data_IF_296751906933
#
_entry.id   IF_296751906933
#
_cell.length_a   1.000
_cell.length_b   1.000
_cell.length_c   1.000
_cell.angle_alpha   90.00
_cell.angle_beta   90.00
_cell.angle_gamma   90.00
#
_symmetry.space_group_name_H-M   'P 1'
#
loop_
_entity.id
_entity.type
_entity.pdbx_description
1 polymer ?
#
# COMPACT_ATOMS: atom_id res chain seq x y z
N UNK A 1 -7.84 27.07 -4.69
CA UNK A 1 -7.19 26.08 -4.12
C UNK A 1 -5.63 26.74 -3.70
N UNK A 2 -5.32 26.43 -2.38
CA UNK A 2 -3.84 26.67 -2.06
C UNK A 2 -3.44 25.57 -1.27
N UNK A 3 -2.82 24.10 -1.05
CA UNK A 3 -2.53 24.15 -0.03
C UNK A 3 -1.78 24.69 1.17
N UNK A 4 -2.32 24.69 2.39
CA UNK A 4 -1.53 25.54 3.93
C UNK A 4 -0.97 24.17 4.64
N UNK A 5 0.19 24.60 4.90
CA UNK A 5 0.85 23.54 6.07
C UNK A 5 1.69 24.78 6.55
N UNK A 6 2.27 24.39 8.63
CA UNK A 6 2.85 25.06 9.24
C UNK A 6 4.48 25.45 8.21
N UNK A 7 4.94 26.70 9.05
CA UNK A 7 5.96 26.55 8.31
C UNK A 7 7.65 25.84 9.54
N UNK A 8 8.52 26.75 9.12
CA UNK A 8 9.82 26.03 9.56
C UNK A 8 10.22 24.71 9.14
N UNK A 9 10.57 23.98 9.98
CA UNK A 9 10.99 22.12 9.79
C UNK A 9 9.77 21.59 9.65
N UNK A 10 10.24 21.20 8.22
CA UNK A 10 9.22 20.07 7.60
C UNK A 10 9.82 18.89 8.16
N UNK A 11 8.53 18.20 7.42
CA UNK A 11 8.29 16.62 8.41
C UNK A 11 7.63 15.37 7.26
N UNK A 12 7.94 14.07 7.38
CA UNK A 12 7.28 13.07 6.04
C UNK A 12 5.84 13.72 6.16
N UNK A 13 5.50 13.81 7.29
CA UNK A 13 4.15 14.31 7.31
C UNK A 13 3.33 15.11 5.99
N UNK A 14 3.78 16.50 6.72
CA UNK A 14 3.98 17.64 5.26
C UNK A 14 4.10 17.16 3.81
N UNK A 15 5.21 16.57 3.81
CA UNK A 15 5.38 16.00 2.75
C UNK A 15 4.78 15.33 2.10
N UNK A 16 4.25 14.23 2.36
CA UNK A 16 3.73 13.46 1.70
C UNK A 16 1.96 13.75 1.65
N UNK A 17 1.77 14.46 2.79
CA UNK A 17 0.14 14.91 2.28
C UNK A 17 0.10 15.98 1.61
N UNK A 18 1.25 17.09 1.14
CA UNK A 18 1.30 17.85 -0.50
C UNK A 18 1.72 16.63 -1.27
N UNK A 19 2.15 15.60 -0.96
CA UNK A 19 2.12 14.64 -2.86
C UNK A 19 1.01 14.21 -2.83
N UNK A 20 -0.17 13.56 -1.64
CA UNK A 20 -1.37 12.63 -2.18
C UNK A 20 -1.87 13.62 -2.84
N UNK A 21 -2.34 15.57 -1.61
CA UNK A 21 -2.81 16.29 -2.66
C UNK A 21 -2.86 16.60 -4.01
N UNK A 22 -1.62 16.69 -4.06
CA UNK A 22 -0.90 17.13 -6.16
C UNK A 22 -1.36 15.76 -6.65
N UNK A 23 -1.51 14.61 -6.10
CA UNK A 23 -2.03 13.50 -6.98
C UNK A 23 -3.74 13.54 -7.13
N UNK A 24 -4.38 14.24 -6.37
CA UNK A 24 -5.76 13.75 -6.21
C UNK A 24 -5.89 14.80 -6.99
N UNK A 25 -5.43 16.89 -7.04
CA UNK A 25 -6.47 17.75 -7.60
C UNK A 25 -5.45 18.59 -8.18
N UNK A 26 -4.14 17.58 -8.62
CA UNK A 26 -3.13 18.47 -9.27
C UNK A 26 -2.62 19.37 -8.63
N UNK A 27 -1.40 20.15 -9.25
CA UNK A 27 -0.18 20.74 -8.58
C UNK A 27 -0.64 21.66 -8.22
N UNK A 28 -0.20 22.38 -7.15
CA UNK A 28 -1.34 23.40 -6.63
C UNK A 28 -0.29 24.51 -5.25
N UNK A 29 -0.03 25.71 -5.75
CA UNK A 29 0.50 26.48 -4.08
C UNK A 29 0.39 25.84 -3.20
N UNK A 30 1.53 25.86 -2.34
CA UNK A 30 1.85 25.43 -1.22
C UNK A 30 2.08 26.65 -0.60
N UNK A 31 1.55 26.99 0.63
CA UNK A 31 1.73 28.01 1.58
C UNK A 31 2.39 27.45 3.02
N UNK A 32 3.74 27.40 3.32
CA UNK A 32 3.72 27.07 5.16
C UNK A 32 4.20 28.40 5.30
N UNK A 33 3.38 28.12 6.99
CA UNK A 33 3.52 29.39 7.56
C UNK A 33 3.32 29.11 8.90
N UNK A 34 3.45 29.72 10.12
CA UNK A 34 3.13 29.49 11.39
C UNK A 34 2.34 31.20 11.99
N UNK A 35 2.01 31.57 10.89
CA UNK A 35 0.62 33.01 11.29
C UNK A 35 -1.02 32.70 11.04
N UNK A 36 -1.17 32.81 12.20
CA UNK A 36 -2.89 33.00 12.40
C UNK A 36 -3.42 33.90 11.64
N UNK A 37 -2.87 35.00 10.38
CA UNK A 37 -2.93 35.89 9.34
C UNK A 37 -2.74 35.40 8.29
N UNK A 38 -3.50 34.19 7.88
CA UNK A 38 -3.93 33.22 6.54
C UNK A 38 -4.99 34.15 5.82
N UNK A 39 -5.21 34.66 4.34
CA UNK A 39 -6.34 34.62 3.57
C UNK A 39 -6.71 33.17 3.41
N UNK A 40 -7.59 32.37 4.07
CA UNK A 40 -7.71 31.14 3.90
C UNK A 40 -9.49 31.67 2.39
N UNK A 41 -9.33 30.99 1.14
CA UNK A 41 -10.39 30.80 0.56
C UNK A 41 -11.04 29.46 0.74
N UNK A 42 -12.41 29.24 0.21
CA UNK A 42 -13.48 28.43 1.04
C UNK A 42 -12.99 26.83 -0.15
N UNK A 43 -11.99 27.13 -0.96
CA UNK A 43 -11.60 26.10 -1.63
C UNK A 43 -10.10 25.39 -0.97
N UNK A 44 -9.55 26.34 -0.11
CA UNK A 44 -8.11 25.95 -0.14
C UNK A 44 -8.20 24.80 1.26
N UNK A 45 -7.05 23.92 0.99
CA UNK A 45 -6.65 22.81 2.16
C UNK A 45 -6.09 23.21 3.34
N UNK A 46 -6.06 23.18 4.43
CA UNK A 46 -5.14 23.16 5.66
C UNK A 46 -5.30 22.04 6.45
N UNK A 47 -3.72 21.44 6.41
CA UNK A 47 -3.45 20.11 7.39
C UNK A 47 -2.02 20.58 7.83
N UNK A 48 -1.85 19.78 9.17
CA UNK A 48 -1.03 20.03 9.81
C UNK A 48 -0.62 21.36 10.91
N UNK A 49 -1.91 22.19 10.62
CA UNK A 49 -2.00 23.83 11.36
C UNK A 49 -3.03 23.79 11.79
N UNK A 50 -3.19 25.37 12.49
CA UNK A 50 -4.79 25.68 12.55
C UNK A 50 -5.94 25.10 13.27
N UNK A 51 -5.77 23.67 13.41
CA UNK A 51 -6.96 22.88 14.42
C UNK A 51 -7.88 22.67 13.59
N UNK A 52 -7.91 22.56 12.85
CA UNK A 52 -8.90 22.07 11.67
C UNK A 52 -9.11 20.47 11.91
N UNK A 53 -9.71 20.40 10.55
CA UNK A 53 -10.25 18.69 10.08
C UNK A 53 -8.90 18.25 10.04
N UNK A 54 -7.35 18.72 9.48
CA UNK A 54 -6.78 17.60 9.25
C UNK A 54 -5.33 17.93 9.99
N UNK A 55 -5.21 18.76 11.06
CA UNK A 55 -4.74 18.54 12.31
C UNK A 55 -4.93 17.93 13.06
N UNK A 56 -3.88 17.65 13.33
CA UNK A 56 -3.65 16.49 14.90
C UNK A 56 -3.01 16.65 16.22
N UNK A 57 -2.32 18.35 16.25
CA UNK A 57 -2.27 18.52 17.37
C UNK A 57 -3.07 19.01 18.01
N UNK A 58 -4.14 18.91 18.19
CA UNK A 58 -5.18 19.22 19.44
C UNK A 58 -5.27 18.11 20.58
N UNK A 59 -5.54 18.41 21.50
CA UNK A 59 -6.01 17.98 22.59
C UNK A 59 -7.47 16.61 22.48
N UNK A 60 -7.29 15.74 22.18
CA UNK A 60 -8.09 14.59 22.07
C UNK A 60 -8.21 14.54 20.34
N UNK A 61 -6.91 14.79 19.89
CA UNK A 61 -7.12 13.99 18.18
C UNK A 61 -7.06 12.99 18.18
N UNK A 62 -7.65 12.31 16.97
CA UNK A 62 -8.14 11.22 16.30
C UNK A 62 -7.17 9.67 16.58
N UNK A 63 -7.60 8.73 17.33
CA UNK A 63 -6.60 7.87 17.02
C UNK A 63 -7.90 6.47 16.51
N UNK A 64 -7.08 5.59 15.69
CA UNK A 64 -7.36 4.47 15.07
C UNK A 64 -8.07 3.32 16.07
N UNK A 65 -8.83 2.94 15.96
CA UNK A 65 -9.02 1.69 16.31
C UNK A 65 -8.16 0.33 17.00
N UNK A 66 -6.73 1.19 16.63
CA UNK A 66 -6.05 -0.42 16.09
C UNK A 66 -4.90 0.88 18.25
N UNK A 67 -5.20 1.58 18.36
CA UNK A 67 -4.67 2.55 19.30
C UNK A 67 -3.50 3.47 18.31
N UNK A 68 -3.32 3.54 17.09
CA UNK A 68 -2.50 4.47 16.15
C UNK A 68 -3.10 5.79 15.89
N UNK A 69 -2.58 7.08 16.63
CA UNK A 69 -2.65 8.15 16.42
C UNK A 69 -2.80 8.74 15.08
N UNK A 70 -3.92 9.74 14.52
CA UNK A 70 -3.45 9.56 13.14
C UNK A 70 -2.43 11.20 13.02
N UNK A 71 -1.88 11.38 12.25
CA UNK A 71 -1.05 12.61 11.89
C UNK A 71 -1.91 13.22 10.30
N UNK A 72 -1.53 14.11 9.84
CA UNK A 72 -2.34 14.86 8.93
C UNK A 72 -2.42 14.03 7.87
N UNK A 73 -1.11 13.09 7.36
CA UNK A 73 -1.54 12.06 6.09
C UNK A 73 -2.40 11.32 6.20
N UNK A 74 -2.43 10.61 7.49
CA UNK A 74 -3.22 9.91 7.67
C UNK A 74 -4.77 10.46 7.52
N UNK A 75 -5.18 11.19 7.85
CA UNK A 75 -6.44 12.04 7.78
C UNK A 75 -6.99 12.32 6.72
N UNK A 76 -5.97 12.78 5.58
CA UNK A 76 -5.75 13.44 4.07
C UNK A 76 -6.38 11.67 3.80
N UNK A 77 -5.35 10.60 3.82
CA UNK A 77 -5.40 9.48 2.94
C UNK A 77 -7.02 9.06 3.72
N UNK A 78 -7.45 8.79 4.77
CA UNK A 78 -9.09 8.41 4.65
C UNK A 78 -9.63 9.24 4.06
N UNK A 79 -9.43 10.53 3.68
CA UNK A 79 -10.81 11.65 3.22
C UNK A 79 -10.07 11.50 1.85
N UNK A 80 -9.25 11.29 1.27
CA UNK A 80 -9.09 11.28 -0.22
C UNK A 80 -8.46 9.85 -0.90
N UNK A 81 -8.31 9.28 -0.32
CA UNK A 81 -7.45 7.93 -1.12
C UNK A 81 -9.10 7.40 -1.67
N UNK A 82 -10.18 7.65 -1.52
CA UNK A 82 -11.09 6.94 -2.54
C UNK A 82 -11.36 7.51 -4.01
N UNK A 83 -10.47 8.76 -3.88
CA UNK A 83 -10.23 9.42 -5.29
C UNK A 83 -9.13 9.41 -6.84
N UNK A 84 -8.44 7.94 -5.66
CA UNK A 84 -7.31 7.47 -6.33
C UNK A 84 -7.49 6.87 -7.37
N UNK A 85 -8.69 6.07 -7.23
CA UNK A 85 -9.05 5.07 -8.53
C UNK A 85 -9.10 3.49 -7.49
N UNK A 86 -8.32 3.63 -6.25
CA UNK A 86 -7.98 2.25 -5.44
C UNK A 86 -9.40 1.46 -5.42
N UNK A 87 -9.55 -0.03 -5.30
CA UNK A 87 -10.19 -0.85 -5.00
C UNK A 87 -10.53 -0.24 -3.28
N UNK A 88 -11.35 -0.52 -2.33
CA UNK A 88 -11.50 0.03 -1.46
C UNK A 88 -10.28 -1.01 -0.12
N UNK A 89 -10.09 -2.32 -0.19
CA UNK A 89 -9.25 -3.34 0.19
C UNK A 89 -7.64 -2.62 -0.36
N UNK A 90 -7.28 -2.56 -0.94
CA UNK A 90 -5.66 -1.29 -1.35
C UNK A 90 -5.85 -0.49 -1.04
N UNK A 91 -6.96 0.62 -1.10
CA UNK A 91 -6.19 1.66 0.07
C UNK A 91 -6.02 1.53 1.13
N UNK A 92 -6.99 0.68 2.27
CA UNK A 92 -6.84 -0.13 3.65
C UNK A 92 -5.28 -1.02 3.63
N UNK A 93 -5.51 -1.74 2.85
CA UNK A 93 -3.74 -2.32 2.79
C UNK A 93 -2.54 -1.23 2.57
N UNK A 94 -2.43 -0.06 1.88
CA UNK A 94 -1.99 0.84 1.68
C UNK A 94 -1.62 2.02 3.03
N UNK A 95 -2.99 2.27 3.52
CA UNK A 95 -3.23 2.49 5.52
C UNK A 95 -2.06 1.82 6.24
N UNK A 96 -2.42 0.57 5.92
CA UNK A 96 -1.81 -0.20 7.41
C UNK A 96 -0.48 -0.69 6.58
N UNK A 97 0.11 -0.93 5.59
CA UNK A 97 1.66 -0.85 5.33
C UNK A 97 2.01 0.12 5.29
N UNK A 98 2.19 1.24 4.88
CA UNK A 98 2.30 2.65 4.87
C UNK A 98 2.28 3.89 5.61
N UNK A 99 0.57 4.20 5.71
CA UNK A 99 0.54 5.49 6.15
C UNK A 99 0.47 5.42 7.87
N UNK A 100 0.06 4.28 8.28
CA UNK A 100 -0.19 4.04 10.02
C UNK A 100 1.62 4.26 10.57
N UNK A 101 2.13 3.62 9.79
CA UNK A 101 3.71 3.52 10.05
C UNK A 101 4.02 4.96 9.92
N UNK A 102 3.76 6.08 8.55
CA UNK A 102 3.98 7.85 8.78
C UNK A 102 3.43 8.45 9.81
N UNK A 103 2.29 8.31 10.26
CA UNK A 103 1.78 8.36 11.32
C UNK A 103 2.06 8.30 12.80
N UNK A 104 2.50 6.83 12.95
CA UNK A 104 2.86 6.58 14.23
C UNK A 104 4.15 7.65 14.54
N UNK A 105 5.41 7.83 12.84
CA UNK A 105 6.62 8.39 13.42
C UNK A 105 6.63 9.55 13.67
N UNK A 106 5.50 10.27 13.03
CA UNK A 106 4.82 12.16 13.18
C UNK A 106 5.16 12.05 14.49
N UNK A 107 3.99 11.05 15.44
CA UNK A 107 3.04 11.72 16.72
C UNK A 107 4.22 10.97 17.71
N UNK A 108 5.21 10.02 17.68
CA UNK A 108 5.49 9.50 18.53
C UNK A 108 7.40 9.74 18.27
N UNK A 109 8.54 10.17 17.10
CA UNK A 109 9.31 10.45 16.69
C UNK A 109 9.75 9.47 16.00
N UNK A 110 11.05 10.19 15.18
CA UNK A 110 11.64 8.98 14.57
C UNK A 110 12.73 7.86 15.36
N UNK A 111 12.67 8.32 16.20
CA UNK A 111 13.85 7.57 17.24
C UNK A 111 13.47 5.80 17.05
N UNK A 112 12.19 5.26 16.95
CA UNK A 112 11.87 4.27 16.61
C UNK A 112 12.41 3.23 15.32
N UNK A 113 12.21 4.68 14.42
CA UNK A 113 12.04 3.84 12.79
C UNK A 113 13.12 5.06 12.33
N UNK A 114 15.24 4.45 12.32
CA UNK A 114 16.06 5.32 12.17
C UNK A 114 16.31 5.28 10.11
N UNK A 115 15.80 4.04 9.76
CA UNK A 115 15.90 3.98 8.12
C UNK A 115 14.45 4.14 7.75
N UNK A 116 13.62 4.57 8.33
CA UNK A 116 12.64 5.05 7.40
C UNK A 116 12.44 6.64 6.41
N UNK A 117 11.83 6.76 5.31
CA UNK A 117 11.57 7.65 4.52
C UNK A 117 11.15 8.86 5.69
N UNK A 118 10.77 9.22 6.43
CA UNK A 118 10.94 10.13 7.68
C UNK A 118 12.51 10.78 7.94
N UNK A 119 13.37 9.27 7.65
CA UNK A 119 14.42 9.92 8.63
C UNK A 119 15.21 10.75 7.62
N UNK A 120 14.75 10.25 5.98
CA UNK A 120 15.71 10.88 4.79
C UNK A 120 14.86 11.82 4.63
N UNK A 121 13.76 12.23 5.24
CA UNK A 121 13.39 14.13 4.51
C UNK A 121 13.86 14.35 5.85
N UNK A 122 14.11 14.19 6.83
CA UNK A 122 14.16 15.27 8.33
C UNK A 122 16.04 15.25 7.70
N UNK A 123 16.51 14.15 7.04
CA UNK A 123 18.30 14.41 6.76
C UNK A 123 18.09 15.61 5.90
N UNK A 124 17.03 15.52 4.72
CA UNK A 124 16.99 16.73 3.74
C UNK A 124 16.66 17.66 3.84
N UNK A 125 16.45 18.15 5.12
CA UNK A 125 15.83 19.69 5.93
C UNK A 125 17.43 19.49 6.69
N UNK A 126 18.12 19.19 6.75
CA UNK A 126 19.13 19.22 7.66
C UNK A 126 20.33 19.46 7.01
N UNK A 127 20.04 19.27 5.45
CA UNK A 127 21.11 19.73 4.42
C UNK A 127 20.82 20.72 3.75
N UNK A 128 19.60 21.65 4.20
CA UNK A 128 19.11 22.55 3.72
C UNK A 128 18.72 22.76 2.57
N UNK A 129 18.28 21.46 1.85
CA UNK A 129 17.25 21.46 0.78
C UNK A 129 15.44 22.15 1.26
N UNK A 130 15.28 22.48 0.19
CA UNK A 130 13.84 23.61 0.09
C UNK A 130 12.94 22.33 0.40
N UNK A 131 11.09 22.92 1.11
CA UNK A 131 10.10 21.83 0.80
C UNK A 131 9.57 21.06 -0.63
N UNK A 132 9.73 21.84 -1.20
CA UNK A 132 9.55 22.03 -2.65
C UNK A 132 10.53 20.93 -3.55
N UNK A 133 12.08 21.08 -2.81
CA UNK A 133 12.76 20.17 -3.69
C UNK A 133 12.53 18.86 -3.46
N UNK A 134 12.00 18.64 -2.14
CA UNK A 134 11.74 17.43 -1.39
C UNK A 134 10.26 16.63 -1.74
N UNK A 135 9.33 17.87 -1.72
CA UNK A 135 8.14 16.93 -2.53
C UNK A 135 8.38 16.24 -3.85
N UNK A 136 8.86 17.65 -4.81
CA UNK A 136 9.49 16.83 -6.23
C UNK A 136 9.85 15.61 -6.00
N UNK A 137 11.11 15.22 -5.23
CA UNK A 137 11.85 13.57 -5.40
C UNK A 137 10.39 12.77 -4.96
N UNK A 138 9.96 12.96 -3.53
CA UNK A 138 9.08 12.08 -3.06
C UNK A 138 7.49 11.77 -3.72
N UNK A 139 7.24 12.74 -4.83
CA UNK A 139 5.98 12.84 -5.93
C UNK A 139 5.70 11.44 -6.15
N UNK A 140 6.89 11.15 -7.26
CA UNK A 140 7.14 10.08 -7.82
C UNK A 140 7.02 9.17 -7.21
N UNK A 141 7.49 9.09 -6.24
CA UNK A 141 8.26 7.69 -5.69
C UNK A 141 6.31 7.28 -4.60
N UNK A 142 5.57 8.32 -4.44
CA UNK A 142 4.28 7.75 -4.02
C UNK A 142 3.18 7.30 -4.86
N UNK A 143 3.95 7.96 -6.39
CA UNK A 143 2.58 7.60 -7.44
C UNK A 143 3.28 6.19 -7.55
N UNK A 144 4.35 6.17 -7.85
CA UNK A 144 4.87 4.69 -8.12
C UNK A 144 4.32 3.54 -6.99
N UNK A 145 4.31 3.78 -6.04
CA UNK A 145 3.57 3.27 -4.84
C UNK A 145 1.89 3.07 -4.91
N UNK A 146 1.58 4.14 -5.38
CA UNK A 146 -0.11 4.09 -5.56
C UNK A 146 -0.58 2.97 -7.28
N UNK A 147 0.82 3.11 -7.65
CA UNK A 147 0.39 2.42 -9.47
C UNK A 147 0.39 0.73 -8.75
N UNK A 148 1.35 0.66 -8.44
CA UNK A 148 1.19 -0.51 -7.97
C UNK A 148 0.39 -1.67 -7.08
N UNK A 149 -0.73 -0.66 -6.50
CA UNK A 149 -1.53 -1.03 -5.53
C UNK A 149 -2.63 -0.70 -6.67
N UNK A 150 -2.78 0.40 -7.61
CA UNK A 150 -3.58 -0.22 -8.65
C UNK A 150 -4.02 -1.18 -9.38
N UNK A 151 -2.76 -2.11 -9.68
CA UNK A 151 -2.73 -3.21 -10.53
C UNK A 151 -2.98 -4.40 -9.34
N UNK A 152 -2.52 -4.28 -8.14
CA UNK A 152 -3.47 -5.42 -7.20
C UNK A 152 -5.09 -4.67 -6.85
N UNK A 153 -5.60 -3.73 -6.95
CA UNK A 153 -6.89 -3.31 -7.22
C UNK A 153 -7.69 -3.99 -8.59
N UNK A 154 -6.87 -4.01 -9.40
CA UNK A 154 -7.51 -4.53 -10.83
C UNK A 154 -7.50 -6.18 -10.54
N UNK A 155 -6.17 -6.69 -10.15
CA UNK A 155 -6.36 -8.22 -9.88
C UNK A 155 -7.00 -8.57 -8.77
N UNK A 156 -7.47 -7.84 -7.69
CA UNK A 156 -8.45 -8.31 -6.83
C UNK A 156 -9.98 -8.05 -6.92
N UNK A 157 -9.83 -7.77 -8.06
CA UNK A 157 -11.39 -7.07 -8.85
C UNK A 157 -11.75 -8.38 -9.95
N UNK A 158 -10.81 -8.74 -10.48
CA UNK A 158 -10.58 -9.77 -11.34
C UNK A 158 -10.94 -11.27 -10.42
N UNK A 159 -10.41 -11.66 -9.43
CA UNK A 159 -10.84 -12.78 -8.56
C UNK A 159 -12.04 -12.58 -7.90
N UNK A 160 -12.20 -11.49 -7.62
CA UNK A 160 -13.84 -11.48 -7.01
C UNK A 160 -14.69 -11.82 -7.88
N UNK A 161 -14.72 -11.88 -9.58
CA UNK A 161 -14.95 -12.03 -10.34
C UNK A 161 -15.64 -13.14 -10.94
N UNK A 162 -14.20 -14.08 -10.58
CA UNK A 162 -13.93 -15.40 -11.00
C UNK A 162 -14.36 -16.67 -9.96
N UNK A 163 -14.40 -16.36 -8.89
CA UNK A 163 -14.75 -17.24 -7.72
C UNK A 163 -15.73 -17.04 -7.06
N UNK A 164 -16.10 -18.11 -6.65
CA UNK A 164 -17.41 -18.45 -5.19
C UNK A 164 -17.25 -18.88 -4.29
N UNK A 165 -17.89 -19.35 -3.11
CA UNK A 165 -17.47 -19.96 -2.06
C UNK A 165 -16.83 -21.13 -2.11
N UNK A 166 -16.96 -22.11 -3.14
CA UNK A 166 -16.58 -23.50 -2.77
C UNK A 166 -15.10 -23.42 -3.92
N UNK A 167 -14.77 -22.22 -4.71
CA UNK A 167 -13.30 -21.92 -4.80
C UNK A 167 -12.10 -22.19 -4.65
N UNK A 168 -11.65 -23.62 -4.01
CA UNK A 168 -9.85 -23.78 -3.07
C UNK A 168 -8.83 -23.78 -4.20
N UNK A 169 -9.35 -23.85 -5.63
CA UNK A 169 -7.62 -23.40 -6.68
C UNK A 169 -8.65 -22.48 -7.43
N UNK A 170 -7.46 -21.24 -7.59
CA UNK A 170 -7.36 -20.29 -8.25
C UNK A 170 -7.15 -20.63 -9.83
N UNK A 171 -7.01 -20.69 -11.45
CA UNK A 171 -6.47 -20.61 -12.68
C UNK A 171 -6.00 -19.12 -13.23
N UNK A 172 -4.98 -18.73 -12.70
CA UNK A 172 -4.76 -17.49 -13.37
C UNK A 172 -4.48 -17.26 -14.33
N UNK A 173 -4.78 -18.62 -15.48
CA UNK A 173 -4.04 -18.21 -16.94
C UNK A 173 -2.81 -17.77 -17.05
N UNK A 174 -2.76 -16.94 -18.02
CA UNK A 174 -1.23 -16.11 -18.49
C UNK A 174 -0.62 -15.47 -17.35
N UNK A 175 -1.55 -14.81 -16.80
CA UNK A 175 -1.40 -13.61 -15.72
C UNK A 175 -0.68 -14.40 -14.32
N UNK A 176 0.22 -13.54 -13.53
CA UNK A 176 0.43 -13.76 -12.65
C UNK A 176 -0.50 -13.17 -11.47
N UNK A 177 -0.59 -13.70 -10.27
CA UNK A 177 -1.53 -12.92 -9.06
C UNK A 177 -0.72 -12.87 -7.74
N UNK A 178 -0.79 -11.57 -7.71
CA UNK A 178 0.06 -11.32 -6.01
C UNK A 178 -1.45 -12.01 -5.08
N UNK A 179 -0.41 -12.73 -4.12
CA UNK A 179 -0.86 -13.89 -3.19
C UNK A 179 -1.92 -12.93 -2.38
N UNK A 180 -1.41 -11.92 -1.86
CA UNK A 180 -2.63 -10.63 -1.05
C UNK A 180 -4.05 -10.56 -1.41
N UNK A 181 -4.43 -10.59 -3.03
CA UNK A 181 -5.86 -10.66 -3.65
C UNK A 181 -6.66 -11.75 -3.43
N UNK A 182 -6.43 -12.80 -2.59
CA UNK A 182 -7.04 -14.07 -2.41
C UNK A 182 -7.22 -13.93 -1.16
N UNK A 183 -6.91 -12.46 0.44
CA UNK A 183 -6.79 -12.35 1.73
C UNK A 183 -8.95 -12.63 1.70
N UNK A 184 -9.42 -13.37 2.25
CA UNK A 184 -10.52 -13.45 2.99
C UNK A 184 -11.14 -13.90 2.00
N UNK A 185 -10.63 -15.01 0.70
CA UNK A 185 -11.27 -16.00 0.21
C UNK A 185 -11.15 -17.37 0.46
N UNK A 186 -11.62 -18.37 0.04
CA UNK A 186 -11.24 -19.61 0.27
C UNK A 186 -10.36 -20.55 -0.36
N UNK A 187 -9.68 -19.87 -1.50
CA UNK A 187 -9.05 -20.31 -2.17
C UNK A 187 -7.40 -20.79 -1.75
N UNK A 188 -7.22 -21.64 -2.12
CA UNK A 188 -5.83 -22.38 -1.23
C UNK A 188 -4.56 -22.46 -2.16
N UNK A 189 -4.90 -23.09 -3.31
CA UNK A 189 -4.09 -22.57 -4.23
C UNK A 189 -4.30 -21.98 -5.66
N UNK A 190 -3.15 -21.08 -6.37
CA UNK A 190 -3.23 -20.50 -7.37
C UNK A 190 -2.15 -21.23 -8.26
N UNK A 191 -2.71 -21.20 -9.43
CA UNK A 191 -1.75 -21.37 -10.63
C UNK A 191 -1.65 -20.08 -11.55
N UNK A 192 -0.70 -19.84 -12.22
CA UNK A 192 0.15 -19.21 -13.25
C UNK A 192 1.16 -19.10 -13.91
N UNK A 193 1.80 -18.06 -14.42
CA UNK A 193 3.15 -18.55 -15.71
C UNK A 193 3.82 -18.63 -14.28
N UNK A 194 4.94 -19.19 -14.90
CA UNK A 194 6.16 -19.25 -13.87
C UNK A 194 6.82 -17.80 -14.37
N UNK A 195 7.42 -17.41 -13.68
CA UNK A 195 8.37 -15.55 -13.28
C UNK A 195 10.05 -16.16 -14.04
N UNK A 196 10.06 -17.53 -13.68
CA UNK A 196 11.68 -17.91 -13.77
C UNK A 196 12.11 -18.36 -14.99
N UNK A 197 11.22 -18.94 -15.91
CA UNK A 197 11.78 -19.47 -16.98
C UNK A 197 10.13 -20.59 -17.49
N UNK A 198 9.88 -21.46 -18.44
CA UNK A 198 8.97 -22.01 -18.93
C UNK A 198 8.36 -22.85 -17.80
N UNK A 199 6.86 -22.95 -18.13
CA UNK A 199 5.99 -24.17 -17.23
C UNK A 199 4.95 -23.09 -16.62
N UNK A 200 3.64 -23.81 -15.64
CA UNK A 200 3.08 -23.54 -14.46
C UNK A 200 3.88 -23.35 -13.08
N UNK A 201 3.44 -22.48 -12.36
CA UNK A 201 3.44 -22.17 -10.87
C UNK A 201 2.57 -22.85 -10.29
N UNK A 202 2.05 -23.26 -9.29
CA UNK A 202 1.59 -23.83 -7.99
C UNK A 202 1.90 -23.15 -7.13
N UNK A 203 1.27 -22.40 -6.59
CA UNK A 203 1.36 -21.98 -5.00
C UNK A 203 0.44 -22.10 -3.95
N UNK A 204 0.84 -22.24 -3.19
CA UNK A 204 -0.39 -22.42 -2.05
C UNK A 204 -0.13 -21.05 -0.81
N UNK A 205 -1.29 -20.82 -0.62
CA UNK A 205 -1.11 -19.44 -0.29
C UNK A 205 -1.25 -19.80 1.68
N UNK A 206 -1.65 -21.11 2.18
CA UNK A 206 -1.18 -21.52 3.47
C UNK A 206 -0.65 -22.62 3.03
N UNK A 207 0.60 -22.69 3.12
CA UNK A 207 1.51 -23.90 2.66
C UNK A 207 2.18 -24.86 4.45
N UNK A 208 1.37 -23.75 5.42
CA UNK A 208 1.48 -24.49 6.53
C UNK A 208 0.05 -25.41 7.27
N UNK A 209 -0.91 -25.26 5.88
CA UNK A 209 -1.85 -26.00 6.30
C UNK A 209 -2.54 -27.01 4.88
N UNK A 210 -2.09 -26.42 3.78
CA UNK A 210 -1.94 -27.16 2.56
C UNK A 210 -0.61 -26.58 2.00
N UNK A 211 0.57 -28.05 2.54
CA UNK A 211 1.45 -27.88 1.24
C UNK A 211 1.35 -28.61 0.15
N UNK A 212 1.92 -28.19 -0.60
CA UNK A 212 2.18 -29.16 -2.15
C UNK A 212 2.55 -30.12 -1.86
N UNK A 213 1.83 -31.07 -2.19
CA UNK A 213 2.07 -32.81 -2.10
C UNK A 213 2.53 -33.82 -3.51
N UNK A 214 3.11 -34.27 -3.09
CA UNK A 214 3.55 -34.94 -4.39
C UNK A 214 2.42 -36.10 -4.84
N UNK A 215 2.25 -36.20 -5.89
CA UNK A 215 1.69 -37.00 -6.70
C UNK A 215 2.08 -38.29 -7.87
N UNK A 216 1.35 -39.49 -7.63
CA UNK A 216 2.30 -40.72 -8.93
C UNK A 216 2.21 -40.30 -10.06
N UNK A 217 3.57 -40.29 -10.91
CA UNK A 217 3.57 -40.07 -12.24
C UNK A 217 3.86 -38.80 -12.48
N UNK A 218 3.45 -37.83 -11.31
CA UNK A 218 3.59 -36.21 -12.15
C UNK A 218 4.89 -35.73 -11.49
N UNK A 219 6.09 -35.07 -12.15
CA UNK A 219 7.36 -34.98 -11.64
C UNK A 219 7.57 -33.16 -11.71
N UNK A 220 7.41 -32.24 -10.63
CA UNK A 220 7.73 -31.06 -10.95
C UNK A 220 9.32 -31.06 -11.29
N UNK A 221 9.23 -29.45 -12.03
CA UNK A 221 10.19 -29.51 -12.68
C UNK A 221 11.18 -28.23 -11.85
N UNK A 222 10.37 -28.10 -10.40
CA UNK A 222 10.94 -27.33 -9.23
C UNK A 222 10.09 -27.61 -8.09
N UNK A 223 10.41 -27.67 -7.29
CA UNK A 223 9.32 -27.54 -5.63
C UNK A 223 10.31 -27.12 -4.62
N UNK A 224 9.90 -26.14 -4.23
CA UNK A 224 10.22 -25.19 -3.15
C UNK A 224 10.48 -26.52 -1.38
N UNK A 225 11.52 -26.46 -0.94
CA UNK A 225 11.56 -27.19 0.07
C UNK A 225 10.02 -27.13 1.50
N UNK A 226 9.84 -25.71 1.23
CA UNK A 226 8.64 -25.31 2.60
C UNK A 226 8.04 -25.73 1.33
N UNK A 227 7.25 -26.38 0.21
CA UNK A 227 6.03 -26.99 -0.40
C UNK A 227 5.21 -25.47 -0.60
N UNK A 228 5.26 -24.48 -0.37
CA UNK A 228 4.62 -23.38 -0.60
C UNK A 228 4.70 -23.37 -2.29
N UNK A 229 5.83 -23.46 -2.93
CA UNK A 229 5.54 -23.32 -4.55
C UNK A 229 6.14 -24.48 -5.47
N UNK A 230 5.80 -24.89 -6.19
CA UNK A 230 6.24 -25.38 -7.35
C UNK A 230 6.11 -25.29 -8.78
N UNK A 231 6.91 -25.94 -9.73
CA UNK A 231 7.34 -25.68 -10.96
C UNK A 231 6.30 -26.86 -11.91
N UNK A 232 5.46 -26.63 -13.07
CA UNK A 232 5.36 -27.74 -13.39
C UNK A 232 5.25 -27.70 -14.97
N UNK A 233 5.35 -28.54 -15.96
CA UNK A 233 5.86 -28.24 -17.30
C UNK A 233 4.47 -28.13 -18.50
N UNK A 234 3.15 -28.34 -17.46
CA UNK A 234 1.67 -28.29 -18.18
C UNK A 234 0.65 -28.06 -16.95
N UNK A 235 -0.16 -27.50 -17.51
CA UNK A 235 -1.76 -27.28 -16.27
C UNK A 235 -2.03 -28.29 -15.82
N UNK A 236 -2.08 -29.65 -16.37
CA UNK A 236 -2.57 -30.64 -16.17
C UNK A 236 -1.91 -31.72 -14.75
N UNK A 237 -0.61 -31.29 -14.53
CA UNK A 237 -0.06 -31.67 -13.87
C UNK A 237 -0.22 -30.88 -12.53
N UNK A 238 -0.22 -29.58 -12.90
CA UNK A 238 -0.22 -28.62 -11.64
C UNK A 238 -1.73 -28.85 -10.85
N UNK A 239 -2.89 -28.67 -11.45
CA UNK A 239 -4.00 -29.38 -11.04
C UNK A 239 -3.60 -30.88 -10.51
N UNK A 240 -3.64 -31.76 -11.19
CA UNK A 240 -3.61 -32.90 -10.05
C UNK A 240 -2.32 -33.05 -8.72
N UNK A 241 -1.46 -32.07 -8.75
CA UNK A 241 -0.59 -31.44 -7.25
C UNK A 241 -1.33 -30.89 -6.47
N UNK A 242 -2.23 -29.48 -7.10
CA UNK A 242 -3.57 -29.12 -6.18
C UNK A 242 -4.34 -29.26 -5.85
N UNK A 243 -4.93 -30.37 -6.16
CA UNK A 243 -6.21 -31.42 -5.92
C UNK A 243 -6.00 -32.13 -4.88
N UNK A 244 -4.91 -32.88 -5.11
CA UNK A 244 -4.22 -33.76 -3.84
C UNK A 244 -3.54 -33.26 -2.68
N UNK A 245 -3.20 -31.68 -2.48
CA UNK A 245 -3.06 -31.17 -1.62
C UNK A 245 -4.42 -30.49 -1.00
N UNK A 246 -5.23 -30.57 -1.44
CA UNK A 246 -6.71 -29.94 -0.63
C UNK A 246 -6.92 -31.03 0.70
#
# INVERSE_FOLDING_TARGET
MKFITHGGMYHADDVLSTCLLALVFGYHKVVRTNSDNIVIEDDDIIFDVGGGKFDHHQIGAEVRDNGIPYAAFGLLWREYSPKLGLHPWAAELIDKEFVQMMDETDNFGQAKRPNSLSALISSSFKAGRSFEDVVDLVLPMLEDLISTYRDLSDQKQEVESRIDEDTEVFNGGETHFDGRVFEGTNVKFVLGPSLRGPGIVLRSLDSSNHPIMDVDGVTPLFIHKSRFTATYSNIDDALAAANASL
#
